data_IF_230361553133
#
_entry.id   IF_230361553133
#
_cell.length_a   1.000
_cell.length_b   1.000
_cell.length_c   1.000
_cell.angle_alpha   90.00
_cell.angle_beta   90.00
_cell.angle_gamma   90.00
#
_symmetry.space_group_name_H-M   'P 1'
#
loop_
_entity.id
_entity.type
_entity.pdbx_description
1 polymer ?
#
# COMPACT_ATOMS: atom_id res chain seq x y z
N UNK A 1 25.37 -4.79 29.99
CA UNK A 1 24.34 -3.69 29.80
C UNK A 1 23.78 -3.76 30.96
N UNK A 2 23.28 -2.58 31.98
CA UNK A 2 22.36 -2.70 33.00
C UNK A 2 21.20 -2.44 32.34
N UNK A 3 20.44 -3.88 32.30
CA UNK A 3 19.11 -4.08 32.03
C UNK A 3 18.19 -2.79 32.54
N UNK A 4 17.63 -1.84 31.85
CA UNK A 4 16.98 -1.00 31.77
C UNK A 4 15.67 -1.35 32.64
N UNK A 5 15.16 -1.20 33.99
CA UNK A 5 13.73 -1.44 34.13
C UNK A 5 12.40 -1.08 33.91
N UNK A 6 12.28 -1.50 32.66
CA UNK A 6 11.25 -0.23 31.87
C UNK A 6 9.82 -0.82 32.60
N UNK A 7 9.51 -2.21 33.61
CA UNK A 7 8.35 -1.89 34.30
C UNK A 7 8.27 -0.65 35.53
N UNK A 8 9.32 -0.79 36.15
CA UNK A 8 9.10 0.37 37.18
C UNK A 8 9.39 1.66 36.28
N UNK A 9 10.40 1.78 35.66
CA UNK A 9 10.25 3.45 35.10
C UNK A 9 8.46 3.39 34.66
N UNK A 10 7.63 2.70 33.92
CA UNK A 10 6.64 2.87 33.05
C UNK A 10 5.81 2.92 34.34
N UNK A 11 5.94 2.07 35.75
CA UNK A 11 4.71 2.72 36.74
C UNK A 11 5.20 3.62 37.35
N UNK A 12 6.38 4.27 37.72
CA UNK A 12 7.00 5.51 38.10
C UNK A 12 6.67 6.65 37.86
N UNK A 13 6.20 6.58 36.44
CA UNK A 13 5.58 7.80 35.21
C UNK A 13 4.31 7.72 35.30
N UNK A 14 3.37 6.48 35.13
CA UNK A 14 1.89 6.42 35.32
C UNK A 14 1.57 6.88 36.84
N UNK A 15 2.28 6.76 37.97
CA UNK A 15 1.62 7.16 39.17
C UNK A 15 1.59 8.47 39.19
N UNK A 16 2.81 9.55 38.62
CA UNK A 16 2.66 10.87 38.60
C UNK A 16 1.71 11.26 37.60
N UNK A 17 1.57 10.32 36.39
CA UNK A 17 0.21 10.90 35.51
C UNK A 17 -1.41 10.82 36.66
N UNK A 18 -1.15 10.16 37.52
CA UNK A 18 -2.08 10.24 37.99
C UNK A 18 -2.57 10.85 39.05
N UNK A 19 -1.03 11.32 39.81
CA UNK A 19 -0.81 12.45 41.03
C UNK A 19 0.22 12.73 41.21
N UNK A 20 0.33 14.21 40.89
CA UNK A 20 2.07 14.41 41.08
C UNK A 20 2.51 14.68 42.95
N UNK A 21 2.36 13.98 43.54
CA UNK A 21 2.82 14.04 44.91
C UNK A 21 4.45 14.24 44.78
N UNK A 22 5.22 15.11 46.03
CA UNK A 22 6.42 14.82 45.68
C UNK A 22 7.23 13.62 46.04
N UNK A 23 6.37 12.41 47.05
CA UNK A 23 7.19 11.04 46.57
C UNK A 23 6.99 11.01 45.81
N UNK A 24 5.80 10.81 44.89
CA UNK A 24 5.57 10.09 43.35
C UNK A 24 6.98 10.62 42.96
N UNK A 25 7.47 12.46 42.43
CA UNK A 25 8.21 12.74 42.06
C UNK A 25 9.29 12.32 42.04
N UNK A 26 9.60 11.92 43.56
CA UNK A 26 11.02 11.73 44.21
C UNK A 26 11.58 10.14 43.51
N UNK A 27 9.97 9.51 43.84
CA UNK A 27 10.17 7.67 43.19
C UNK A 27 10.73 7.99 41.59
N UNK A 28 10.28 8.48 40.97
CA UNK A 28 10.72 8.83 39.44
C UNK A 28 12.17 9.53 39.15
N UNK A 29 12.64 10.67 39.74
CA UNK A 29 13.51 11.14 39.72
C UNK A 29 14.83 10.50 40.01
N UNK A 30 14.49 9.00 40.95
CA UNK A 30 15.37 7.96 41.23
C UNK A 30 15.36 6.98 40.36
N UNK A 31 14.18 6.70 39.40
CA UNK A 31 14.60 5.66 38.37
C UNK A 31 15.22 6.56 37.16
N UNK A 32 15.01 8.10 36.75
CA UNK A 32 15.32 8.47 35.72
C UNK A 32 16.88 9.20 35.86
N UNK A 33 17.36 8.34 36.19
CA UNK A 33 18.86 8.62 36.19
C UNK A 33 20.02 8.81 35.19
N UNK A 34 20.35 10.10 34.76
CA UNK A 34 21.32 10.13 33.32
C UNK A 34 21.83 9.01 32.55
N UNK A 35 22.10 8.34 33.18
CA UNK A 35 22.67 6.76 32.73
C UNK A 35 21.37 5.81 32.06
N UNK A 36 20.03 5.81 32.79
CA UNK A 36 19.11 5.45 32.22
C UNK A 36 18.69 6.53 30.73
N UNK A 37 18.77 7.66 30.98
CA UNK A 37 18.13 8.26 29.72
C UNK A 37 19.23 8.52 28.92
N UNK A 38 20.46 8.07 28.91
CA UNK A 38 21.76 7.60 27.64
C UNK A 38 21.41 6.52 26.95
N UNK A 39 20.95 5.33 27.92
CA UNK A 39 20.59 3.70 27.53
C UNK A 39 19.33 4.07 26.58
N UNK A 40 18.03 4.62 26.99
CA UNK A 40 17.40 4.50 26.38
C UNK A 40 17.35 5.87 24.78
N UNK A 41 18.22 6.41 24.86
CA UNK A 41 18.53 7.20 23.59
C UNK A 41 19.64 6.32 22.80
N UNK A 42 20.38 5.47 23.31
CA UNK A 42 20.94 4.62 22.53
C UNK A 42 20.00 3.38 22.07
N UNK A 43 19.23 2.86 22.72
CA UNK A 43 18.64 1.62 22.06
C UNK A 43 17.03 2.38 21.19
N UNK A 44 16.74 3.56 21.43
CA UNK A 44 15.99 4.23 20.23
C UNK A 44 17.04 4.66 18.99
N UNK A 45 18.20 5.14 18.93
CA UNK A 45 19.09 5.24 18.09
C UNK A 45 19.19 3.82 17.18
N UNK A 46 19.52 2.23 18.05
CA UNK A 46 19.73 1.57 17.44
C UNK A 46 18.22 0.79 16.87
N UNK A 47 16.98 0.91 17.72
CA UNK A 47 16.15 0.58 16.90
C UNK A 47 15.59 1.23 15.44
N UNK A 48 15.91 2.60 15.09
CA UNK A 48 15.92 3.68 14.16
C UNK A 48 16.10 3.17 13.31
N UNK A 49 17.75 2.53 13.59
CA UNK A 49 18.87 2.17 12.71
C UNK A 49 18.11 0.63 12.14
N UNK A 50 17.74 -0.41 12.51
CA UNK A 50 17.20 -1.50 12.66
C UNK A 50 15.59 -1.28 11.87
N UNK A 51 15.04 -0.30 11.67
CA UNK A 51 14.14 0.03 10.51
C UNK A 51 13.94 0.18 9.74
N UNK A 52 15.08 1.23 9.46
CA UNK A 52 15.50 1.66 8.33
C UNK A 52 16.12 0.56 7.59
N UNK A 53 16.94 -0.26 7.98
CA UNK A 53 17.45 -1.35 7.26
C UNK A 53 16.55 -1.99 6.82
N UNK A 54 15.60 -2.45 7.36
CA UNK A 54 14.06 -3.63 7.11
C UNK A 54 13.60 -3.06 6.05
N UNK A 55 13.06 -1.47 6.25
CA UNK A 55 12.65 -0.58 5.32
C UNK A 55 12.97 -0.76 3.79
N UNK A 56 14.25 -0.45 3.88
CA UNK A 56 15.52 -0.47 3.06
C UNK A 56 15.86 -2.10 2.30
N UNK A 57 15.66 -2.63 2.94
CA UNK A 57 16.29 -4.31 2.86
C UNK A 57 15.40 -5.05 2.70
N UNK A 58 14.12 -5.06 3.11
CA UNK A 58 12.84 -5.94 2.91
C UNK A 58 12.80 -6.59 1.55
N UNK A 59 12.16 -7.45 1.28
CA UNK A 59 12.10 -8.27 0.19
C UNK A 59 11.09 -7.44 -1.06
N UNK A 60 10.38 -6.50 0.04
CA UNK A 60 9.26 -5.45 -0.56
C UNK A 60 9.92 -4.44 -1.46
N UNK A 61 11.16 -4.19 -1.33
CA UNK A 61 12.03 -3.29 -2.34
C UNK A 61 12.24 -3.71 -3.67
N UNK A 62 12.51 -5.17 -3.71
CA UNK A 62 12.49 -6.04 -5.04
C UNK A 62 10.72 -6.13 -5.67
N UNK A 63 9.67 -6.11 -5.06
CA UNK A 63 8.37 -6.04 -5.50
C UNK A 63 8.13 -5.31 -5.93
N UNK A 64 8.47 -4.27 -5.20
CA UNK A 64 7.96 -2.70 -5.49
C UNK A 64 8.85 -2.17 -7.10
N UNK A 65 10.02 -2.52 -7.06
CA UNK A 65 10.88 -2.02 -8.53
C UNK A 65 10.10 -3.44 -9.62
N UNK A 66 9.96 -4.44 -9.14
CA UNK A 66 9.47 -5.45 -10.55
C UNK A 66 8.07 -5.07 -10.68
N UNK A 67 7.18 -4.22 -9.71
CA UNK A 67 5.62 -4.12 -10.05
C UNK A 67 5.72 -2.45 -10.76
N UNK A 68 6.47 -1.75 -10.54
CA UNK A 68 6.73 -0.54 -11.46
C UNK A 68 7.42 -0.72 -12.76
N UNK A 69 8.29 -1.86 -12.95
CA UNK A 69 8.48 -2.69 -14.29
C UNK A 69 7.35 -3.12 -14.89
N UNK A 70 5.97 -3.93 -14.41
CA UNK A 70 5.45 -4.31 -14.88
C UNK A 70 4.05 -3.58 -15.70
N UNK A 71 4.11 -2.35 -14.41
CA UNK A 71 2.96 -0.85 -15.07
C UNK A 71 3.25 -0.95 -16.06
N UNK A 72 4.85 -0.22 -15.91
CA UNK A 72 5.48 -0.03 -17.25
C UNK A 72 5.05 -0.13 -18.75
N UNK A 73 5.36 -2.09 -18.59
CA UNK A 73 5.23 -2.67 -19.65
C UNK A 73 3.91 -3.15 -20.20
N UNK A 74 2.84 -2.97 -18.89
CA UNK A 74 1.40 -3.38 -19.20
C UNK A 74 1.17 -1.92 -19.96
N UNK A 75 1.23 -0.81 -19.20
CA UNK A 75 1.17 0.44 -20.43
C UNK A 75 1.62 0.58 -21.77
N UNK A 76 2.54 0.15 -21.94
CA UNK A 76 3.23 -0.23 -23.27
C UNK A 76 2.24 -0.70 -24.18
N UNK A 77 2.07 -2.52 -23.63
CA UNK A 77 0.89 -2.92 -24.73
C UNK A 77 -0.49 -2.67 -24.54
N UNK A 78 -0.79 -1.85 -23.48
CA UNK A 78 -2.03 -1.23 -23.48
C UNK A 78 -2.31 0.12 -25.14
N UNK A 79 -1.74 0.24 -24.98
CA UNK A 79 -1.00 2.12 -25.85
C UNK A 79 -0.72 0.87 -27.48
N UNK A 80 0.02 0.32 -27.45
CA UNK A 80 0.19 -0.54 -29.35
C UNK A 80 -0.91 -1.19 -29.01
N UNK A 81 -1.77 -1.95 -28.26
CA UNK A 81 -3.14 -2.45 -28.81
C UNK A 81 -4.30 -1.79 -29.34
N UNK A 82 -3.82 -0.39 -28.42
CA UNK A 82 -5.17 1.11 -29.33
C UNK A 82 -4.88 0.97 -30.45
N UNK A 83 -3.63 1.49 -30.68
CA UNK A 83 -3.22 1.67 -31.92
C UNK A 83 -2.97 0.38 -32.91
N UNK A 84 -2.97 -0.82 -32.68
CA UNK A 84 -3.58 -1.87 -33.49
C UNK A 84 -5.01 -1.70 -33.83
N UNK A 85 -5.72 -1.91 -32.88
CA UNK A 85 -7.22 -1.79 -33.48
C UNK A 85 -7.66 -0.57 -34.08
N UNK A 86 -7.44 0.89 -33.82
CA UNK A 86 -7.42 1.81 -34.71
C UNK A 86 -6.85 2.37 -36.36
N UNK A 87 -5.55 0.98 -36.07
CA UNK A 87 -5.29 0.62 -37.59
C UNK A 87 -5.84 -0.13 -38.61
N UNK A 88 -6.25 -1.33 -37.57
CA UNK A 88 -7.69 -2.25 -38.26
C UNK A 88 -8.59 -1.66 -38.44
N UNK A 89 -9.48 -0.90 -37.68
CA UNK A 89 -9.96 0.30 -38.48
C UNK A 89 -10.02 0.77 -39.76
N UNK A 90 -8.60 2.18 -39.68
CA UNK A 90 -8.54 2.39 -40.78
C UNK A 90 -7.94 1.64 -42.09
N UNK A 91 -7.63 0.28 -42.19
CA UNK A 91 -7.90 -0.62 -43.29
C UNK A 91 -9.10 -1.44 -43.19
N UNK A 92 -10.05 -1.06 -42.40
CA UNK A 92 -11.53 -1.43 -42.75
C UNK A 92 -12.13 -0.69 -43.81
N UNK A 93 -12.09 0.77 -43.03
CA UNK A 93 -12.81 2.03 -43.98
C UNK A 93 -11.83 2.01 -45.15
N UNK A 94 -10.93 1.84 -45.59
CA UNK A 94 -10.09 1.84 -46.75
C UNK A 94 -10.46 0.81 -47.41
N UNK A 95 -10.55 -0.74 -47.14
CA UNK A 95 -11.17 -1.87 -47.93
C UNK A 95 -12.49 -1.42 -48.19
N UNK A 96 -13.28 -0.96 -47.70
CA UNK A 96 -15.09 -0.69 -47.88
C UNK A 96 -15.20 0.74 -48.50
N UNK A 97 -14.24 1.49 -49.16
CA UNK A 97 -14.57 2.60 -50.18
C UNK A 97 -13.92 1.97 -51.19
N UNK A 98 -13.09 0.77 -51.55
CA UNK A 98 -12.63 0.13 -52.69
C UNK A 98 -12.84 -0.98 -53.02
N UNK A 99 -13.59 -1.61 -52.26
CA UNK A 99 -14.35 -2.92 -51.98
C UNK A 99 -15.59 -3.20 -51.98
N UNK A 100 -16.37 -3.09 -53.53
CA UNK A 100 -18.13 -3.66 -52.89
C UNK A 100 -18.55 -5.02 -52.09
N UNK A 101 -18.83 -5.05 -51.38
CA UNK A 101 -18.83 -5.89 -50.34
C UNK A 101 -17.84 -6.42 -49.46
N UNK A 102 -17.17 -5.58 -48.82
CA UNK A 102 -16.41 -5.74 -47.62
C UNK A 102 -17.21 -6.11 -46.12
N UNK A 103 -16.49 -6.76 -45.36
CA UNK A 103 -17.41 -7.24 -44.20
C UNK A 103 -16.05 -6.56 -43.43
N UNK A 104 -16.54 -6.31 -42.05
CA UNK A 104 -15.67 -5.77 -41.15
C UNK A 104 -14.83 -7.18 -40.50
N UNK A 105 -13.58 -6.97 -40.20
CA UNK A 105 -12.47 -8.48 -39.89
C UNK A 105 -12.33 -7.58 -38.48
N UNK A 106 -12.42 -7.48 -37.46
CA UNK A 106 -12.15 -6.92 -36.58
C UNK A 106 -11.29 -8.25 -35.45
N UNK A 107 -9.88 -8.07 -35.11
CA UNK A 107 -9.47 -9.12 -34.49
C UNK A 107 -9.70 -8.92 -33.00
N UNK A 108 -11.18 -9.19 -32.74
CA UNK A 108 -11.60 -9.44 -31.60
C UNK A 108 -10.75 -10.32 -31.22
N UNK A 109 -10.53 -9.80 -29.26
CA UNK A 109 -9.69 -11.47 -28.79
C UNK A 109 -10.63 -11.16 -26.91
N UNK A 110 -11.92 -11.46 -27.86
CA UNK A 110 -13.04 -11.87 -26.82
C UNK A 110 -12.16 -12.57 -25.11
N UNK A 111 -11.49 -13.60 -25.48
CA UNK A 111 -10.79 -14.21 -24.77
C UNK A 111 -9.76 -13.83 -23.58
N UNK A 112 -8.67 -13.05 -24.47
CA UNK A 112 -7.78 -12.29 -23.60
C UNK A 112 -8.29 -11.13 -22.92
N UNK A 113 -9.63 -10.43 -23.42
CA UNK A 113 -10.74 -9.40 -22.76
C UNK A 113 -10.75 -10.21 -21.47
N UNK A 114 -11.09 -11.39 -21.61
CA UNK A 114 -11.77 -11.54 -20.44
C UNK A 114 -11.08 -12.40 -19.24
N UNK A 115 -9.75 -13.25 -20.12
CA UNK A 115 -8.67 -13.09 -19.05
C UNK A 115 -7.97 -11.94 -18.26
N UNK A 116 -7.67 -10.75 -18.39
CA UNK A 116 -7.72 -9.40 -18.71
C UNK A 116 -8.52 -9.24 -17.04
N UNK A 117 -10.19 -8.91 -17.63
CA UNK A 117 -11.10 -8.77 -16.55
C UNK A 117 -10.65 -9.89 -15.02
N UNK A 118 -10.53 -10.90 -14.89
CA UNK A 118 -10.52 -12.16 -14.17
C UNK A 118 -9.19 -11.88 -13.47
N UNK A 119 -8.16 -11.90 -14.38
CA UNK A 119 -6.87 -11.11 -13.28
C UNK A 119 -6.88 -9.95 -12.33
N UNK A 120 -7.70 -8.65 -12.92
CA UNK A 120 -7.99 -7.72 -12.42
C UNK A 120 -8.96 -7.83 -11.29
N UNK A 121 -10.24 -8.76 -11.58
CA UNK A 121 -11.20 -9.19 -9.97
C UNK A 121 -10.10 -9.58 -8.89
N UNK A 122 -9.32 -11.04 -9.64
CA UNK A 122 -8.68 -11.69 -8.71
C UNK A 122 -7.59 -10.73 -7.58
N UNK A 123 -6.87 -9.51 -8.60
CA UNK A 123 -5.53 -8.66 -8.31
C UNK A 123 -7.02 -8.07 -7.06
N UNK A 124 -7.82 -7.49 -7.23
CA UNK A 124 -8.33 -6.49 -6.53
C UNK A 124 -9.11 -7.27 -5.17
N UNK A 125 -9.62 -8.70 -5.17
CA UNK A 125 -9.77 -9.05 -3.90
C UNK A 125 -8.93 -9.50 -3.55
N UNK A 126 -7.96 -9.76 -3.73
CA UNK A 126 -6.31 -9.92 -2.61
C UNK A 126 -6.34 -8.28 -1.90
N UNK A 127 -5.79 -7.75 -3.14
CA UNK A 127 -5.98 -6.13 -2.29
C UNK A 127 -6.60 -5.70 -1.08
N UNK A 128 -7.85 -6.03 -1.64
CA UNK A 128 -8.89 -5.52 -0.23
C UNK A 128 -8.81 -6.67 0.92
N UNK A 129 -8.55 -7.87 0.99
CA UNK A 129 -8.46 -8.49 1.30
C UNK A 129 -6.85 -8.11 2.60
N UNK A 130 -6.23 -7.91 1.85
CA UNK A 130 -4.75 -7.52 2.26
C UNK A 130 -4.73 -5.83 2.95
N UNK A 131 -5.63 -5.17 2.71
CA UNK A 131 -5.86 -3.89 3.47
C UNK A 131 -7.10 -4.23 4.78
N UNK A 132 -7.53 -5.17 4.72
CA UNK A 132 -8.57 -5.40 5.80
C UNK A 132 -7.75 -6.47 6.48
N UNK A 133 -6.50 -6.87 6.75
CA UNK A 133 -5.60 -7.50 7.06
C UNK A 133 -5.28 -6.37 8.26
N UNK A 134 -4.22 -5.05 7.14
CA UNK A 134 -3.39 -4.37 7.70
C UNK A 134 -4.36 -3.68 8.74
N UNK A 135 -5.60 -3.30 8.71
CA UNK A 135 -6.14 -2.94 9.35
C UNK A 135 -6.31 -3.40 10.82
N UNK A 136 -6.86 -4.57 10.82
CA UNK A 136 -7.08 -5.77 12.11
C UNK A 136 -5.61 -5.75 12.89
N UNK A 137 -4.13 -5.89 12.01
CA UNK A 137 -3.39 -5.83 12.55
C UNK A 137 -2.60 -3.78 13.16
N UNK A 138 -3.21 -3.02 12.64
CA UNK A 138 -2.96 -1.77 13.33
C UNK A 138 -3.81 -1.05 14.41
N UNK A 139 -5.10 -2.04 14.33
CA UNK A 139 -5.80 -1.66 15.93
C UNK A 139 -6.91 -0.54 14.89
N UNK A 140 -6.77 -0.43 14.01
CA UNK A 140 -7.65 0.82 14.07
C UNK A 140 -9.27 0.30 14.08
N UNK A 141 -10.30 1.32 14.72
CA UNK A 141 -11.34 0.86 14.70
C UNK A 141 -12.02 1.93 13.39
N UNK A 142 -13.69 1.94 13.53
CA UNK A 142 -14.36 2.13 12.14
C UNK A 142 -14.28 4.27 12.65
N UNK A 143 -13.69 4.50 13.51
CA UNK A 143 -13.53 5.69 14.37
C UNK A 143 -12.39 6.95 13.97
N UNK A 144 -11.13 6.06 13.32
CA UNK A 144 -10.25 6.79 13.14
C UNK A 144 -10.11 7.52 11.46
N UNK A 145 -9.61 8.76 11.87
CA UNK A 145 -9.39 9.97 11.07
C UNK A 145 -9.40 9.90 9.21
N UNK A 146 -9.45 8.94 8.80
CA UNK A 146 -9.96 8.17 7.48
C UNK A 146 -10.58 7.46 7.27
N UNK A 147 -12.02 7.56 7.61
CA UNK A 147 -12.95 6.26 7.60
C UNK A 147 -12.97 5.70 6.84
N UNK A 148 -12.81 4.03 7.00
CA UNK A 148 -12.60 3.30 6.71
C UNK A 148 -13.51 3.56 5.32
N UNK A 149 -14.47 4.19 5.39
CA UNK A 149 -15.09 3.98 4.00
C UNK A 149 -14.81 5.02 3.28
N UNK A 150 -13.81 5.98 3.64
CA UNK A 150 -13.11 7.23 2.96
C UNK A 150 -12.22 6.44 2.05
N UNK A 151 -11.69 5.52 2.72
CA UNK A 151 -10.24 4.50 2.12
C UNK A 151 -11.25 3.88 1.23
N UNK A 152 -12.19 3.29 1.60
CA UNK A 152 -12.73 2.11 0.50
C UNK A 152 -13.52 2.39 -0.48
N UNK A 153 -14.19 3.81 -0.33
CA UNK A 153 -14.80 4.53 -1.74
C UNK A 153 -13.55 5.04 -2.61
N UNK A 154 -12.37 5.61 -2.12
CA UNK A 154 -11.27 6.09 -3.08
C UNK A 154 -10.84 4.83 -3.87
N UNK A 155 -10.66 3.38 -3.04
CA UNK A 155 -10.35 2.17 -3.62
C UNK A 155 -11.41 2.03 -4.78
N UNK A 156 -12.32 1.87 -4.67
CA UNK A 156 -13.60 1.71 -5.16
C UNK A 156 -13.52 2.17 -6.73
N UNK A 157 -13.69 3.86 -6.18
CA UNK A 157 -13.76 4.52 -7.66
C UNK A 157 -12.22 5.01 -8.32
N UNK A 158 -10.95 4.29 -7.61
CA UNK A 158 -10.04 3.39 -8.67
C UNK A 158 -10.23 2.39 -9.40
N UNK A 159 -11.32 1.46 -8.52
CA UNK A 159 -11.42 0.27 -8.93
C UNK A 159 -12.82 0.44 -10.34
N UNK A 160 -13.17 1.42 -10.31
CA UNK A 160 -14.27 1.87 -10.99
C UNK A 160 -13.94 2.38 -13.11
N UNK A 161 -12.41 3.75 -12.52
CA UNK A 161 -11.42 4.04 -13.09
C UNK A 161 -10.74 2.97 -14.03
N UNK A 162 -10.56 1.90 -13.46
CA UNK A 162 -9.80 0.84 -14.00
C UNK A 162 -10.81 -0.62 -14.91
N UNK A 163 -12.14 -0.17 -14.21
CA UNK A 163 -12.87 -0.98 -15.22
C UNK A 163 -13.64 -0.02 -16.53
N UNK A 164 -13.62 0.94 -15.96
CA UNK A 164 -14.01 2.14 -18.05
C UNK A 164 -12.80 3.26 -17.55
N UNK A 165 -11.94 2.64 -18.33
CA UNK A 165 -10.68 4.10 -18.69
C UNK A 165 -11.41 4.93 -20.14
N UNK A 166 -12.20 6.16 -19.17
CA UNK A 166 -12.00 7.03 -20.61
C UNK A 166 -11.25 7.08 -21.83
#
# INVERSE_FOLDING_TARGET
>A
MSKIDYQALRGAAEAIKIAATPQKLLAFRMKVTPQVVLELLDELEIKSKRINELIKGGENAKYVTEIFRLEKERMALAAENAALKQSEKEFNNFCRQEYYGWEDNFTETPATDAFLAEVRAVAFDELRAAFVRHVKVAGLDEADTVTLKEVTEALLHCAEQIRAPE
#
